data_IF_139874537752
#
_entry.id   IF_139874537752
#
_cell.length_a   1.000
_cell.length_b   1.000
_cell.length_c   1.000
_cell.angle_alpha   90.00
_cell.angle_beta   90.00
_cell.angle_gamma   90.00
#
_symmetry.space_group_name_H-M   'P 1'
#
loop_
_entity.id
_entity.type
_entity.pdbx_description
1 polymer ?
#
# COMPACT_ATOMS: atom_id res chain seq x y z
N UNK A 1 -7.17 39.10 6.91
CA UNK A 1 -6.65 37.78 7.12
C UNK A 1 -6.18 36.94 5.78
N UNK A 2 -4.92 36.91 5.21
CA UNK A 2 -5.30 36.79 3.52
C UNK A 2 -4.98 35.38 4.26
N UNK A 3 -5.61 34.17 3.54
CA UNK A 3 -5.37 32.86 3.80
C UNK A 3 -4.22 32.26 3.32
N UNK A 4 -3.90 31.20 2.97
CA UNK A 4 -2.61 30.44 2.92
C UNK A 4 -3.01 30.71 1.05
N UNK A 5 -1.54 31.48 -0.01
CA UNK A 5 -1.58 31.66 -1.12
C UNK A 5 -1.76 29.92 -1.45
N UNK A 6 -2.40 30.72 -3.03
CA UNK A 6 -2.67 29.22 -3.83
C UNK A 6 -1.38 28.75 -4.15
N UNK A 7 -0.27 29.17 -3.97
CA UNK A 7 1.24 28.92 -4.19
C UNK A 7 1.17 28.47 -3.32
N UNK A 8 1.49 28.37 -1.57
CA UNK A 8 1.37 27.76 -0.24
C UNK A 8 0.81 26.36 -0.35
N UNK A 9 -0.45 26.53 -0.76
CA UNK A 9 -1.24 25.15 -0.82
C UNK A 9 -0.51 24.20 -2.06
N UNK A 10 -0.09 24.46 -3.02
CA UNK A 10 0.55 24.34 -4.26
C UNK A 10 1.99 23.69 -3.80
N UNK A 11 2.75 24.04 -3.22
CA UNK A 11 3.40 24.02 -2.32
C UNK A 11 3.91 22.92 -1.71
N UNK A 12 2.57 23.09 -0.77
CA UNK A 12 2.26 22.22 0.44
C UNK A 12 1.90 20.80 -0.53
N UNK A 13 1.11 20.81 -1.63
CA UNK A 13 0.28 19.85 -2.28
C UNK A 13 2.21 18.90 -3.03
N UNK A 14 3.02 19.71 -3.85
CA UNK A 14 3.78 19.29 -4.61
C UNK A 14 4.84 18.46 -3.29
N UNK A 15 5.52 19.24 -2.05
CA UNK A 15 6.25 19.10 -0.94
C UNK A 15 5.61 17.76 -0.30
N UNK A 16 4.45 17.52 -0.73
CA UNK A 16 3.26 16.29 0.52
C UNK A 16 3.16 15.36 -0.64
N UNK A 17 3.19 15.60 -1.91
CA UNK A 17 3.36 14.19 -2.47
C UNK A 17 5.03 13.66 -2.43
N UNK A 18 5.91 14.64 -2.61
CA UNK A 18 6.97 13.59 -2.84
C UNK A 18 7.27 13.01 -0.96
N UNK A 19 7.02 13.59 0.02
CA UNK A 19 7.29 13.49 0.96
C UNK A 19 6.51 12.40 1.66
N UNK A 20 5.33 11.88 0.73
CA UNK A 20 4.41 11.04 1.04
C UNK A 20 4.55 9.81 0.83
N UNK A 21 5.18 9.71 -0.59
CA UNK A 21 6.08 8.55 -0.66
C UNK A 21 7.25 8.43 -0.01
N UNK A 22 8.35 9.32 0.84
CA UNK A 22 9.62 9.02 1.76
C UNK A 22 8.53 8.55 2.92
N UNK A 23 7.26 9.14 3.34
CA UNK A 23 6.87 8.49 4.78
C UNK A 23 5.77 7.76 4.41
N UNK A 24 5.50 7.07 3.88
CA UNK A 24 4.61 5.91 3.50
C UNK A 24 5.81 4.81 4.34
N UNK A 25 5.09 3.48 5.19
CA UNK A 25 5.79 2.76 5.75
C UNK A 25 5.91 1.34 4.61
N UNK A 26 6.99 1.95 3.55
CA UNK A 26 7.58 1.01 2.48
C UNK A 26 8.09 -0.28 2.91
N UNK A 27 8.70 -0.30 4.73
CA UNK A 27 9.15 -1.40 5.29
C UNK A 27 7.85 -2.55 4.91
N UNK A 28 7.02 -2.09 5.19
CA UNK A 28 5.37 -2.88 5.77
C UNK A 28 5.00 -3.72 3.87
N UNK A 29 5.01 -2.44 2.82
CA UNK A 29 4.33 -2.47 1.71
C UNK A 29 5.17 -3.54 0.98
N UNK A 30 6.93 -3.41 1.49
CA UNK A 30 7.77 -4.28 0.86
C UNK A 30 7.26 -5.57 1.25
N UNK A 31 7.33 -5.89 3.03
CA UNK A 31 6.86 -7.21 3.41
C UNK A 31 5.40 -7.94 2.65
N UNK A 32 4.98 -6.67 2.58
CA UNK A 32 3.46 -7.38 1.97
C UNK A 32 3.70 -8.28 0.74
N UNK A 33 4.41 -7.13 -0.19
CA UNK A 33 4.51 -7.79 -1.19
C UNK A 33 5.45 -8.83 -1.62
N UNK A 34 6.52 -9.05 -0.60
CA UNK A 34 7.20 -10.21 -0.89
C UNK A 34 6.52 -11.85 -0.07
N UNK A 35 5.62 -11.23 0.92
CA UNK A 35 4.27 -12.29 1.23
C UNK A 35 3.78 -12.79 0.19
N UNK A 36 2.99 -11.68 -0.77
CA UNK A 36 2.02 -11.85 -1.83
C UNK A 36 2.57 -12.76 -2.66
N UNK A 37 3.94 -12.48 -3.06
CA UNK A 37 4.70 -12.83 -4.60
C UNK A 37 5.09 -14.60 -3.64
N UNK A 38 5.64 -14.64 -2.78
CA UNK A 38 5.58 -15.66 -1.83
C UNK A 38 4.45 -17.16 -1.80
N UNK A 39 3.18 -16.49 -1.89
CA UNK A 39 2.46 -16.98 -1.57
C UNK A 39 1.83 -17.68 -3.10
N UNK A 40 1.97 -16.37 -4.28
CA UNK A 40 2.01 -17.08 -5.54
C UNK A 40 2.56 -18.07 -6.18
N UNK A 41 4.56 -18.10 -5.73
CA UNK A 41 5.21 -18.98 -6.01
C UNK A 41 4.87 -20.03 -5.26
N UNK A 42 4.26 -20.76 -4.01
CA UNK A 42 3.83 -21.56 -3.29
C UNK A 42 2.72 -22.33 -3.42
N UNK A 43 1.60 -21.26 -4.52
CA UNK A 43 0.45 -21.58 -5.17
C UNK A 43 0.51 -22.19 -6.74
N UNK A 44 1.78 -21.88 -7.30
CA UNK A 44 2.23 -22.59 -8.34
C UNK A 44 3.32 -23.57 -8.38
N UNK A 45 3.88 -23.64 -7.44
CA UNK A 45 4.94 -25.01 -6.53
C UNK A 45 3.57 -26.24 -7.09
N UNK A 46 2.79 -25.77 -5.78
CA UNK A 46 1.58 -27.06 -5.32
C UNK A 46 1.26 -27.34 -6.56
N UNK A 47 1.11 -26.65 -7.39
CA UNK A 47 0.30 -27.16 -8.81
C UNK A 47 1.20 -27.97 -9.50
N UNK A 48 2.44 -27.82 -9.83
CA UNK A 48 3.10 -28.12 -10.30
C UNK A 48 3.70 -29.91 -9.50
N UNK A 49 3.64 -29.68 -8.24
CA UNK A 49 3.77 -31.17 -8.06
C UNK A 49 3.06 -31.86 -7.60
N UNK A 50 1.90 -31.89 -8.63
CA UNK A 50 0.35 -32.35 -7.88
C UNK A 50 -0.04 -32.45 -6.75
N UNK A 51 0.11 -31.33 -5.46
CA UNK A 51 -0.33 -31.52 -4.49
C UNK A 51 -2.06 -31.07 -4.85
N UNK A 52 -2.63 -31.47 -4.13
CA UNK A 52 -4.08 -31.03 -3.86
C UNK A 52 -4.70 -30.03 -4.76
N UNK A 53 -5.77 -29.44 -5.71
CA UNK A 53 -5.65 -28.23 -6.07
C UNK A 53 -6.85 -27.37 -5.02
N UNK A 54 -7.15 -27.81 -3.95
CA UNK A 54 -7.06 -27.15 -2.97
C UNK A 54 -6.06 -26.18 -1.96
N UNK A 55 -5.11 -26.75 -2.23
CA UNK A 55 -4.06 -26.08 -1.46
C UNK A 55 -3.48 -25.23 -2.56
N UNK A 56 -3.23 -25.25 -3.82
CA UNK A 56 -3.02 -24.07 -4.52
C UNK A 56 -3.80 -22.91 -4.69
N UNK A 57 -5.30 -23.41 -4.56
CA UNK A 57 -6.21 -22.51 -4.48
C UNK A 57 -5.89 -21.75 -3.50
N UNK A 58 -6.11 -21.98 -2.09
CA UNK A 58 -5.52 -21.27 -0.76
C UNK A 58 -4.78 -20.37 -0.48
N UNK A 59 -3.64 -21.13 -1.32
CA UNK A 59 -2.37 -20.09 -1.75
C UNK A 59 -2.44 -18.59 -2.64
N UNK A 60 -3.98 -19.21 -3.61
CA UNK A 60 -3.97 -17.94 -4.49
C UNK A 60 -4.34 -17.01 -3.68
N UNK A 61 -5.87 -17.13 -3.31
CA UNK A 61 -7.11 -16.38 -1.99
C UNK A 61 -6.19 -15.81 -1.36
N UNK A 62 -5.31 -16.63 -0.61
CA UNK A 62 -4.59 -15.77 0.35
C UNK A 62 -3.36 -14.65 0.04
N UNK A 63 -2.95 -14.94 -1.28
CA UNK A 63 -2.13 -14.08 -2.25
C UNK A 63 -3.48 -12.28 -2.19
N UNK A 64 -4.43 -12.89 -2.97
CA UNK A 64 -5.31 -11.51 -3.46
C UNK A 64 -5.76 -10.84 -2.31
N UNK A 65 -6.29 -11.49 -0.97
CA UNK A 65 -6.40 -10.73 0.35
C UNK A 65 -5.16 -9.68 0.73
N UNK A 66 -4.11 -10.60 0.49
CA UNK A 66 -2.73 -9.84 1.55
C UNK A 66 -2.13 -8.37 0.04
N UNK A 67 -2.57 -9.25 -1.23
CA UNK A 67 -2.48 -7.62 -2.45
C UNK A 67 -3.93 -6.65 -2.16
N UNK A 68 -4.75 -7.03 -1.54
CA UNK A 68 -6.22 -5.88 -1.49
C UNK A 68 -5.53 -5.30 -0.24
N UNK A 69 -5.40 -6.00 1.12
CA UNK A 69 -4.90 -5.61 2.28
C UNK A 69 -3.36 -4.54 1.77
N UNK A 70 -2.62 -4.98 1.33
CA UNK A 70 -1.70 -3.76 0.71
C UNK A 70 -2.03 -2.59 0.02
N UNK A 71 -3.12 -2.64 -0.77
CA UNK A 71 -3.59 -2.04 -1.57
C UNK A 71 -4.81 -0.28 -0.75
N UNK A 72 -5.25 -1.39 -0.06
CA UNK A 72 -5.76 -0.52 1.33
C UNK A 72 -4.63 0.53 2.33
N UNK A 73 -3.99 -0.36 2.59
CA UNK A 73 -3.24 0.24 3.50
C UNK A 73 -2.20 1.38 2.33
N UNK A 74 -1.90 1.20 1.07
CA UNK A 74 -1.78 2.30 0.37
C UNK A 74 -2.18 3.29 0.32
N UNK A 75 -3.48 3.25 -0.09
CA UNK A 75 -4.69 4.50 -0.37
C UNK A 75 -5.07 5.01 0.30
N UNK A 76 -4.85 4.22 2.23
CA UNK A 76 -5.46 5.11 3.10
C UNK A 76 -5.61 6.16 3.38
N UNK A 77 -6.11 7.24 3.82
CA UNK A 77 -6.08 8.52 3.55
C UNK A 77 -5.73 8.74 4.62
N UNK A 78 -5.57 8.40 5.94
CA UNK A 78 -5.88 8.26 7.37
C UNK A 78 -4.50 8.09 7.50
N UNK A 79 -3.42 7.69 7.08
CA UNK A 79 -1.70 7.77 7.45
C UNK A 79 -1.43 8.78 6.52
N UNK A 80 -1.82 9.45 5.83
CA UNK A 80 -1.18 10.74 5.30
C UNK A 80 -1.20 11.89 6.06
N UNK A 81 0.12 12.65 6.51
CA UNK A 81 0.30 13.88 7.44
C UNK A 81 -1.38 14.43 7.41
N UNK A 82 -1.03 14.87 8.85
CA UNK A 82 -2.71 16.02 8.79
C UNK A 82 -1.76 17.20 7.92
N UNK A 83 -3.48 17.57 7.15
CA UNK A 83 -2.96 19.03 6.39
C UNK A 83 -2.44 20.23 7.72
N UNK A 84 -1.56 21.02 7.83
CA UNK A 84 -1.37 21.98 9.07
C UNK A 84 -2.74 23.01 9.24
N UNK A 85 -2.94 23.40 10.49
CA UNK A 85 -4.00 23.78 10.88
C UNK A 85 -4.31 25.14 9.62
N UNK A 86 -5.00 25.14 8.72
CA UNK A 86 -5.09 27.14 8.55
C UNK A 86 -6.12 27.42 9.37
N UNK A 87 -5.18 28.17 9.98
CA UNK A 87 -5.97 29.53 11.68
C UNK A 87 -7.09 30.13 10.59
N UNK A 88 -7.72 30.47 11.16
CA UNK A 88 -9.08 31.59 11.14
C UNK A 88 -8.87 32.49 10.71
#
# INVERSE_FOLDING_TARGET
MSGPSKEQLAAWAAETRRVEFERRNWPVVRRLAALCTGLLLAGLATRLLGYSPALAAACWIAAAVIGAVMLIWFFDPRRFRARPPGTS
#
